data_IF_527660817820
#
_entry.id   IF_527660817820
#
_cell.length_a   1.000
_cell.length_b   1.000
_cell.length_c   1.000
_cell.angle_alpha   90.00
_cell.angle_beta   90.00
_cell.angle_gamma   90.00
#
_symmetry.space_group_name_H-M   'P 1'
#
loop_
_entity.id
_entity.type
_entity.pdbx_description
1 polymer ?
#
# COMPACT_ATOMS: atom_id res chain seq x y z
N UNK A 1 -19.09 19.40 35.53
CA UNK A 1 -19.90 18.62 35.56
C UNK A 1 -21.23 17.93 34.84
N UNK A 2 -21.76 16.93 34.70
CA UNK A 2 -22.91 16.21 34.19
C UNK A 2 -23.76 17.06 33.35
N UNK A 3 -24.17 16.42 31.73
CA UNK A 3 -24.67 15.75 31.46
C UNK A 3 -26.19 16.13 31.28
N UNK A 4 -27.35 16.24 30.72
CA UNK A 4 -28.33 15.41 30.10
C UNK A 4 -28.60 15.63 29.19
N UNK A 5 -28.67 14.66 28.19
CA UNK A 5 -30.00 13.97 27.69
C UNK A 5 -30.91 14.51 27.26
N UNK A 6 -31.05 14.50 25.92
CA UNK A 6 -32.11 14.84 25.01
C UNK A 6 -32.60 13.17 24.27
N UNK A 7 -33.61 12.12 24.65
CA UNK A 7 -34.49 11.33 24.38
C UNK A 7 -35.11 11.94 22.69
N UNK A 8 -34.70 10.77 21.84
CA UNK A 8 -35.82 10.45 20.75
C UNK A 8 -36.37 9.37 20.54
N UNK A 9 -36.87 9.12 21.10
CA UNK A 9 -37.91 7.98 20.54
C UNK A 9 -39.14 8.13 19.88
N UNK A 10 -38.68 7.34 18.37
CA UNK A 10 -39.82 6.84 17.69
C UNK A 10 -39.68 5.45 17.34
N UNK A 11 -40.35 4.86 18.02
CA UNK A 11 -41.90 3.88 17.46
C UNK A 11 -40.75 2.04 16.21
N UNK A 12 -41.08 1.53 16.86
CA UNK A 12 -40.62 0.41 16.15
C UNK A 12 -42.35 -0.11 15.23
N UNK A 13 -41.91 -0.47 13.93
CA UNK A 13 -43.65 -1.10 13.45
C UNK A 13 -42.64 -2.68 13.02
N UNK A 14 -43.15 -3.97 12.96
CA UNK A 14 -42.68 -5.11 12.90
C UNK A 14 -43.20 -5.38 11.71
N UNK A 15 -41.99 -5.78 10.70
CA UNK A 15 -41.89 -7.41 10.19
C UNK A 15 -41.20 -8.45 10.50
N UNK A 16 -41.62 -9.56 10.73
CA UNK A 16 -40.90 -10.94 11.49
C UNK A 16 -40.66 -11.97 10.19
N UNK A 17 -39.23 -12.55 10.48
CA UNK A 17 -39.01 -13.98 10.37
C UNK A 17 -39.13 -13.99 8.77
N UNK A 18 -37.55 -14.12 8.70
CA UNK A 18 -37.38 -15.49 7.55
C UNK A 18 -35.66 -15.78 8.21
N UNK A 19 -35.89 -17.30 8.09
CA UNK A 19 -35.13 -18.10 9.04
C UNK A 19 -33.41 -18.19 8.34
N UNK A 20 -32.60 -17.11 8.53
CA UNK A 20 -30.94 -17.89 8.34
C UNK A 20 -30.27 -17.90 9.65
N UNK A 21 -29.38 -18.86 10.16
CA UNK A 21 -28.42 -18.03 10.91
C UNK A 21 -27.48 -17.59 10.80
N UNK A 22 -27.19 -15.83 10.34
CA UNK A 22 -26.30 -15.20 10.89
C UNK A 22 -26.17 -14.80 12.04
N UNK A 23 -24.33 -14.76 12.25
CA UNK A 23 -24.53 -14.14 13.64
C UNK A 23 -24.38 -13.02 13.41
N UNK A 24 -24.82 -12.11 14.65
CA UNK A 24 -25.46 -11.14 14.86
C UNK A 24 -23.72 -9.95 15.54
N UNK A 25 -23.28 -9.58 14.48
CA UNK A 25 -22.11 -8.89 15.02
C UNK A 25 -22.45 -7.39 15.32
N UNK A 26 -22.19 -7.19 16.96
CA UNK A 26 -22.49 -5.74 17.42
C UNK A 26 -22.22 -4.93 17.14
N UNK A 27 -22.71 -3.52 16.23
CA UNK A 27 -22.40 -2.59 15.86
C UNK A 27 -21.25 -1.46 16.94
N UNK A 28 -20.69 -1.97 17.25
CA UNK A 28 -20.17 -0.52 18.55
C UNK A 28 -18.39 -0.85 18.62
N UNK A 29 -17.60 -0.50 18.20
CA UNK A 29 -15.96 -0.82 18.38
C UNK A 29 -15.48 -1.54 17.12
N UNK A 30 -15.28 -1.40 15.64
CA UNK A 30 -13.87 -1.90 14.92
C UNK A 30 -13.91 -0.68 13.57
N UNK A 31 -13.56 0.25 13.68
CA UNK A 31 -12.93 0.63 12.22
C UNK A 31 -11.76 0.32 12.30
N UNK A 32 -11.61 -1.28 11.44
CA UNK A 32 -10.75 -1.60 10.80
C UNK A 32 -11.12 -1.68 9.59
N UNK A 33 -9.53 -1.60 8.59
CA UNK A 33 -9.88 -1.58 7.04
C UNK A 33 -9.75 -3.30 6.91
N UNK A 34 -11.45 -3.63 7.13
CA UNK A 34 -11.55 -4.95 6.36
C UNK A 34 -11.92 -4.56 4.81
N UNK A 35 -10.68 -4.58 3.54
CA UNK A 35 -10.92 -5.70 2.73
C UNK A 35 -9.26 -5.27 1.80
N UNK A 36 -8.62 -6.30 2.46
CA UNK A 36 -7.93 -7.10 1.27
C UNK A 36 -8.33 -8.56 1.98
N UNK A 37 -8.98 -8.67 0.62
CA UNK A 37 -9.53 -10.16 0.27
C UNK A 37 -8.70 -11.53 -0.22
N UNK A 38 -7.79 -10.93 -0.81
CA UNK A 38 -6.75 -12.01 -1.18
C UNK A 38 -5.39 -11.20 -1.10
N UNK A 39 -4.40 -11.93 -0.48
CA UNK A 39 -3.19 -11.46 -0.51
C UNK A 39 -3.16 -11.79 -1.88
N UNK A 40 -1.74 -11.00 -2.70
CA UNK A 40 -1.28 -11.29 -3.87
C UNK A 40 -2.25 -11.03 -5.14
N UNK A 41 -3.30 -10.47 -4.70
CA UNK A 41 -4.40 -9.91 -5.64
C UNK A 41 -3.57 -9.29 -6.99
N UNK A 42 -3.61 -9.55 -8.02
CA UNK A 42 -3.04 -8.93 -9.36
C UNK A 42 -3.98 -7.93 -9.85
N UNK A 43 -5.13 -8.23 -9.33
CA UNK A 43 -6.12 -7.01 -9.90
C UNK A 43 -6.25 -5.61 -9.61
N UNK A 44 -5.64 -5.94 -7.69
CA UNK A 44 -5.59 -4.60 -7.50
C UNK A 44 -3.95 -3.82 -8.14
N UNK A 45 -3.03 -4.57 -8.54
CA UNK A 45 -1.81 -4.03 -8.89
C UNK A 45 -2.33 -3.53 -10.58
N UNK A 46 -3.27 -4.10 -11.47
CA UNK A 46 -3.69 -3.92 -12.93
C UNK A 46 -4.48 -2.56 -12.86
N UNK A 47 -5.49 -2.46 -11.70
CA UNK A 47 -6.05 -1.02 -10.74
C UNK A 47 -5.43 0.02 -10.41
N UNK A 48 -3.88 -0.12 -9.93
CA UNK A 48 -3.00 0.94 -9.93
C UNK A 48 -2.55 1.48 -10.79
N UNK A 49 -1.90 0.43 -11.79
CA UNK A 49 -1.39 0.37 -12.98
C UNK A 49 -2.22 1.38 -14.38
N UNK A 50 -3.61 0.95 -14.04
CA UNK A 50 -4.46 1.98 -14.88
C UNK A 50 -4.71 3.43 -14.62
N UNK A 51 -4.87 3.72 -13.77
CA UNK A 51 -4.89 4.98 -13.15
C UNK A 51 -3.59 5.66 -12.94
N UNK A 52 -2.25 5.02 -13.29
CA UNK A 52 -1.19 5.50 -13.35
C UNK A 52 -0.82 7.10 -12.98
N UNK A 53 -1.59 7.61 -11.87
CA UNK A 53 -1.06 8.73 -11.19
C UNK A 53 -0.04 8.73 -10.55
N UNK A 54 0.05 7.41 -10.06
CA UNK A 54 0.82 7.65 -8.14
C UNK A 54 0.30 8.50 -7.05
N UNK A 55 -0.66 8.48 -7.11
CA UNK A 55 -1.46 9.39 -6.07
C UNK A 55 -0.91 9.24 -4.36
N UNK A 56 -0.94 9.71 -3.46
CA UNK A 56 -0.64 8.83 -2.14
C UNK A 56 -1.44 7.76 -2.03
N UNK A 57 -2.81 7.66 -2.27
CA UNK A 57 -3.74 7.09 -1.95
C UNK A 57 -3.49 5.17 -2.74
N UNK A 58 -2.86 5.69 -4.40
CA UNK A 58 -2.67 4.50 -4.93
C UNK A 58 -0.99 4.17 -4.81
N UNK A 59 -0.14 4.82 -3.77
CA UNK A 59 1.24 4.15 -3.51
C UNK A 59 0.73 3.68 -1.57
N UNK A 60 -0.81 3.99 -1.08
CA UNK A 60 -0.71 3.35 0.13
C UNK A 60 -1.71 1.76 -0.25
N UNK A 61 -2.38 2.32 -1.14
CA UNK A 61 -2.67 0.72 -1.83
C UNK A 61 -2.09 -0.20 -2.50
N UNK A 62 -0.75 0.16 -3.19
CA UNK A 62 0.49 -0.41 -3.50
C UNK A 62 1.12 -1.57 -2.53
N UNK A 63 1.53 -0.14 -1.53
CA UNK A 63 2.18 -0.57 -0.45
C UNK A 63 1.61 -1.41 0.48
N UNK A 64 0.70 -1.59 0.46
CA UNK A 64 -0.40 -2.47 1.41
C UNK A 64 -1.26 -3.84 0.97
N UNK A 65 -0.39 -3.79 -0.06
CA UNK A 65 -0.96 -5.30 -1.04
C UNK A 65 0.45 -6.30 -1.52
N UNK A 66 1.52 -5.67 -0.93
CA UNK A 66 2.72 -6.72 -1.37
C UNK A 66 3.19 -6.83 -0.02
N UNK A 67 2.77 -8.01 0.15
CA UNK A 67 3.30 -8.56 1.39
C UNK A 67 4.27 -9.81 0.99
N UNK A 68 5.14 -10.31 2.24
CA UNK A 68 6.31 -11.47 2.32
C UNK A 68 5.53 -12.68 1.89
N UNK A 69 4.27 -12.82 2.47
CA UNK A 69 3.54 -14.12 1.14
C UNK A 69 2.84 -14.59 0.13
N UNK A 70 3.62 -13.41 -0.88
CA UNK A 70 3.59 -13.54 -2.03
C UNK A 70 4.61 -13.51 -3.30
N UNK A 71 5.64 -14.11 -2.28
CA UNK A 71 7.12 -13.97 -3.02
C UNK A 71 6.91 -15.36 -3.61
N UNK A 72 6.71 -16.27 -3.56
CA UNK A 72 6.30 -17.37 -4.53
C UNK A 72 5.50 -17.08 -6.09
N UNK A 73 4.92 -16.01 -5.78
CA UNK A 73 4.23 -15.42 -7.10
C UNK A 73 4.86 -14.75 -8.39
N UNK A 74 5.32 -15.51 -8.98
CA UNK A 74 6.44 -14.61 -9.82
C UNK A 74 5.82 -13.84 -10.26
N UNK A 75 4.76 -13.70 -11.05
CA UNK A 75 3.92 -12.65 -11.64
C UNK A 75 3.24 -11.55 -11.12
N UNK A 76 2.41 -11.99 -9.71
CA UNK A 76 2.33 -10.87 -9.14
C UNK A 76 3.86 -10.00 -8.32
N UNK A 77 5.17 -10.15 -8.10
CA UNK A 77 5.89 -9.92 -7.75
C UNK A 77 6.96 -8.95 -8.85
N UNK A 78 6.78 -9.99 -9.80
CA UNK A 78 7.38 -8.71 -11.29
C UNK A 78 6.54 -7.61 -11.32
N UNK A 79 5.25 -7.90 -11.42
CA UNK A 79 4.39 -6.96 -11.52
C UNK A 79 4.29 -6.07 -11.01
N UNK A 80 4.43 -5.94 -9.52
CA UNK A 80 4.64 -5.18 -7.87
C UNK A 80 5.43 -4.18 -8.14
N UNK A 81 6.96 -5.32 -8.39
CA UNK A 81 8.29 -4.38 -8.35
C UNK A 81 8.17 -3.61 -9.99
N UNK A 82 7.72 -3.55 -10.69
CA UNK A 82 7.67 -2.66 -11.98
C UNK A 82 6.90 -1.43 -11.62
N UNK A 83 5.82 -1.66 -10.78
CA UNK A 83 4.99 -0.84 -9.94
C UNK A 83 5.40 0.15 -8.97
N UNK A 84 6.52 -0.73 -8.23
CA UNK A 84 6.91 0.14 -6.61
C UNK A 84 8.43 1.24 -7.55
N UNK A 85 8.89 0.49 -8.79
CA UNK A 85 9.92 1.67 -9.30
C UNK A 85 9.22 2.50 -10.12
N UNK A 86 7.93 2.57 -10.84
CA UNK A 86 7.21 3.49 -11.11
C UNK A 86 6.63 4.39 -10.67
N UNK A 87 6.38 3.96 -9.65
CA UNK A 87 5.91 4.69 -8.48
C UNK A 87 7.24 5.77 -7.79
N UNK A 88 8.48 5.08 -7.84
CA UNK A 88 9.33 5.85 -7.14
C UNK A 88 9.59 7.21 -8.41
N UNK A 89 9.60 6.81 -9.57
CA UNK A 89 9.94 8.04 -10.85
C UNK A 89 9.05 8.88 -10.91
N UNK A 90 7.62 8.71 -10.45
CA UNK A 90 6.48 9.45 -10.59
C UNK A 90 6.56 10.31 -9.57
N UNK A 91 6.57 10.11 -8.00
CA UNK A 91 6.22 10.42 -7.24
C UNK A 91 6.69 9.71 -5.85
N UNK A 92 8.11 10.13 -5.88
CA UNK A 92 9.20 9.28 -4.60
C UNK A 92 9.01 9.86 -3.49
N UNK A 93 8.42 11.27 -3.61
CA UNK A 93 8.19 12.03 -2.16
C UNK A 93 7.16 10.96 -1.21
N UNK A 94 5.72 11.20 -2.33
CA UNK A 94 5.03 10.39 -1.30
C UNK A 94 5.21 9.00 -0.84
N UNK A 95 6.14 7.92 -1.40
CA UNK A 95 6.39 6.75 -1.66
C UNK A 95 6.81 6.93 -0.70
N UNK A 96 8.30 7.68 -0.22
CA UNK A 96 8.90 7.54 0.65
C UNK A 96 8.56 7.92 2.10
N UNK A 97 7.82 8.85 2.30
CA UNK A 97 6.51 9.16 3.63
C UNK A 97 6.06 7.84 3.91
N UNK A 98 4.79 7.48 2.78
CA UNK A 98 4.29 6.19 3.36
C UNK A 98 5.37 5.71 3.81
N UNK A 99 6.35 4.58 2.97
CA UNK A 99 7.03 3.62 3.50
C UNK A 99 7.67 3.96 4.63
N UNK A 100 7.91 5.14 5.00
CA UNK A 100 9.03 5.54 6.50
C UNK A 100 7.85 4.76 7.20
N UNK A 101 6.76 5.28 7.01
CA UNK A 101 5.27 5.26 8.39
C UNK A 101 4.64 3.30 8.31
N UNK A 102 5.45 2.70 7.23
CA UNK A 102 5.00 1.47 6.78
C UNK A 102 5.28 0.08 7.66
N UNK A 103 4.53 -0.23 8.47
CA UNK A 103 5.00 -1.36 9.84
C UNK A 103 5.86 -2.50 8.87
N UNK A 104 5.43 -2.61 7.43
CA UNK A 104 6.60 -3.60 6.46
C UNK A 104 7.26 -3.56 5.60
N UNK A 105 7.54 -2.30 5.98
CA UNK A 105 8.43 -1.78 4.92
C UNK A 105 10.10 -2.31 4.70
N UNK A 106 10.44 -2.81 5.38
CA UNK A 106 11.77 -3.84 5.45
C UNK A 106 11.53 -4.54 4.10
N UNK A 107 10.29 -5.37 3.61
CA UNK A 107 10.10 -6.21 2.47
C UNK A 107 10.44 -5.64 1.41
N UNK A 108 9.30 -4.27 1.63
CA UNK A 108 9.75 -3.09 0.06
C UNK A 108 11.20 -2.54 0.00
N UNK A 109 12.09 -2.55 0.63
CA UNK A 109 12.99 -2.26 0.88
C UNK A 109 13.44 -3.10 0.17
N UNK A 110 13.50 -4.52 0.24
CA UNK A 110 14.65 -5.20 -0.67
C UNK A 110 13.84 -5.77 -2.10
N UNK A 111 12.85 -5.32 -2.88
CA UNK A 111 12.12 -5.09 -3.84
C UNK A 111 12.96 -4.26 -4.23
N UNK A 112 13.08 -3.02 -4.10
CA UNK A 112 13.45 -2.02 -4.04
C UNK A 112 15.82 -2.18 -4.70
N UNK A 113 15.85 -2.88 -3.58
CA UNK A 113 17.14 -3.41 -3.75
C UNK A 113 17.40 -4.41 -4.78
N UNK A 114 16.39 -5.07 -5.47
CA UNK A 114 16.28 -6.06 -6.05
C UNK A 114 15.22 -6.08 -7.50
N UNK A 115 15.60 -4.69 -8.55
CA UNK A 115 14.35 -4.73 -9.51
C UNK A 115 14.74 -5.44 -10.15
N UNK A 116 13.94 -6.43 -10.91
CA UNK A 116 13.34 -7.46 -12.07
C UNK A 116 13.43 -7.03 -13.19
N UNK A 117 12.97 -5.64 -13.61
CA UNK A 117 13.24 -5.29 -15.25
C UNK A 117 14.24 -4.69 -15.49
N UNK A 118 14.87 -5.10 -16.54
CA UNK A 118 15.94 -4.14 -17.19
C UNK A 118 15.68 -2.62 -17.68
N UNK A 119 14.17 -2.37 -18.20
CA UNK A 119 13.59 -1.13 -17.93
C UNK A 119 13.56 -0.08 -17.49
N UNK A 120 14.16 -0.31 -16.30
CA UNK A 120 14.03 0.33 -14.30
C UNK A 120 15.34 1.58 -15.19
N UNK A 121 14.91 2.42 -15.34
CA UNK A 121 16.19 3.85 -14.72
C UNK A 121 16.58 4.51 -13.70
N UNK A 122 17.49 3.11 -13.09
CA UNK A 122 17.82 3.52 -11.57
C UNK A 122 18.92 5.16 -11.85
N UNK A 123 19.19 5.43 -12.66
CA UNK A 123 20.01 6.38 -12.44
C UNK A 123 19.57 7.52 -12.21
N UNK A 124 18.26 7.79 -13.18
CA UNK A 124 17.28 8.57 -13.41
C UNK A 124 16.38 8.99 -12.30
N UNK A 125 16.35 7.97 -11.16
CA UNK A 125 15.51 7.41 -9.94
C UNK A 125 16.26 8.15 -8.98
N UNK A 126 17.40 7.33 -8.79
CA UNK A 126 19.02 8.57 -8.06
C UNK A 126 19.08 9.54 -7.96
N UNK A 127 18.85 10.08 -9.06
CA UNK A 127 19.35 11.21 -9.52
C UNK A 127 18.18 12.53 -8.72
N UNK A 128 16.84 12.16 -9.14
CA UNK A 128 15.59 12.42 -8.55
C UNK A 128 15.48 12.98 -7.21
N UNK A 129 15.83 11.75 -6.62
CA UNK A 129 15.83 11.71 -5.08
C UNK A 129 16.78 12.53 -4.35
N UNK A 130 18.21 12.33 -4.79
CA UNK A 130 19.40 13.17 -4.13
C UNK A 130 19.29 15.12 -4.32
N UNK A 131 18.46 15.44 -5.52
CA UNK A 131 18.15 16.63 -5.98
C UNK A 131 17.47 17.06 -4.73
N UNK A 132 16.37 16.09 -4.35
CA UNK A 132 15.43 16.74 -2.98
C UNK A 132 16.41 17.05 -1.72
N UNK A 133 16.60 18.17 -0.94
CA UNK A 133 17.01 18.10 0.00
C UNK A 133 17.02 17.72 1.43
N UNK A 134 17.25 16.47 1.42
CA UNK A 134 16.08 15.32 2.60
C UNK A 134 16.80 14.04 2.45
N UNK A 135 17.18 14.21 4.01
CA UNK A 135 17.90 13.17 4.83
C UNK A 135 17.32 12.24 5.16
N UNK A 136 15.76 12.58 5.14
CA UNK A 136 14.63 12.09 5.27
C UNK A 136 14.68 10.86 4.20
N UNK A 137 15.46 10.60 2.84
CA UNK A 137 15.20 9.50 2.03
C UNK A 137 16.26 8.82 2.60
N UNK A 138 17.26 8.25 3.20
CA UNK A 138 18.46 7.80 2.95
C UNK A 138 18.36 6.10 2.90
N UNK A 139 17.00 5.50 3.50
CA UNK A 139 16.96 4.50 3.24
C UNK A 139 16.54 4.04 1.84
N UNK A 140 15.59 4.69 1.77
CA UNK A 140 15.21 4.38 0.06
C UNK A 140 16.86 4.94 -1.12
N UNK A 141 17.44 6.01 -0.98
CA UNK A 141 18.41 5.88 -1.60
C UNK A 141 19.85 5.11 -1.57
N UNK A 142 19.98 4.81 -0.19
CA UNK A 142 20.57 3.14 -0.23
C UNK A 142 20.31 2.21 -0.59
N UNK A 143 19.19 1.88 -0.52
CA UNK A 143 18.23 0.47 -1.28
C UNK A 143 18.77 0.40 -2.66
N UNK A 144 18.67 1.71 -3.38
CA UNK A 144 18.66 1.95 -4.86
C UNK A 144 20.23 2.08 -5.22
N UNK A 145 21.12 2.15 -4.68
CA UNK A 145 22.55 2.31 -4.87
C UNK A 145 23.04 0.81 -4.78
N UNK A 146 22.49 0.42 -3.52
CA UNK A 146 22.81 -0.81 -3.78
C UNK A 146 22.07 -2.01 -5.08
N UNK A 147 20.73 -1.60 -5.27
CA UNK A 147 20.53 -2.16 -6.51
C UNK A 147 21.15 -1.90 -7.73
N UNK A 148 21.48 -0.72 -8.01
CA UNK A 148 22.73 -0.43 -9.15
C UNK A 148 24.04 -0.81 -8.75
N UNK A 149 24.47 -1.34 -7.74
CA UNK A 149 25.87 -2.04 -7.63
C UNK A 149 25.56 -3.26 -7.65
N UNK A 150 24.49 -3.97 -7.79
CA UNK A 150 24.45 -5.07 -8.26
C UNK A 150 24.32 -5.99 -9.82
N UNK A 151 24.16 -4.45 -10.34
CA UNK A 151 23.63 -4.47 -11.94
C UNK A 151 25.07 -4.39 -12.61
N UNK A 152 26.05 -3.69 -11.86
CA UNK A 152 27.28 -3.39 -12.40
C UNK A 152 28.85 -4.41 -12.41
#
# INVERSE_FOLDING_TARGET
MSINQLFFIVFINSCIISKDKSPIINASEVTQIELISQPCDIDILVTIDKAGTFKKDEIELLISVIDTQCIENVEFMQFANELVFRALSINHIDFAEILQNYNQSDFIYQIIESPISDEINLDQIITKIENEDLIKYEKILKSLKKAKMKLE
#
